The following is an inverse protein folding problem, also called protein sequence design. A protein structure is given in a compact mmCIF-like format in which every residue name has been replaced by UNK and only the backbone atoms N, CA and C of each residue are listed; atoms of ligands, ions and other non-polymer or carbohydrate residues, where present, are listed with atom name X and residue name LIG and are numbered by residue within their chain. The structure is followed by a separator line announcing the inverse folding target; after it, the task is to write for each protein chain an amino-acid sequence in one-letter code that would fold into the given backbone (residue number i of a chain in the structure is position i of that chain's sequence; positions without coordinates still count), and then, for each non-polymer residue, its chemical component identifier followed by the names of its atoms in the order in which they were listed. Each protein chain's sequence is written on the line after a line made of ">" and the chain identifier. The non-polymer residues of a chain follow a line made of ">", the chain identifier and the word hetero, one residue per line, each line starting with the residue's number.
data_IF_325853889295
#
_entry.id   IF_325853889295
#
_cell.length_a   1.000
_cell.length_b   1.000
_cell.length_c   1.000
_cell.angle_alpha   90.00
_cell.angle_beta   90.00
_cell.angle_gamma   90.00
#
_symmetry.space_group_name_H-M   'P 1'
#
loop_
_entity.id
_entity.type
_entity.pdbx_description
1 polymer ?
#
# COMPACT_ATOMS: atom_id res chain seq x y z
N UNK A 1 -29.07 48.09 0.78
CA UNK A 1 -28.23 47.34 -0.15
C UNK A 1 -27.59 46.50 0.95
N UNK A 2 -28.27 45.97 2.26
CA UNK A 2 -27.14 45.04 3.19
C UNK A 2 -28.05 43.79 3.67
N UNK A 3 -28.20 43.02 3.01
CA UNK A 3 -28.69 41.76 2.87
C UNK A 3 -27.57 40.44 2.28
N UNK A 4 -26.97 40.95 0.97
CA UNK A 4 -26.21 39.96 0.50
C UNK A 4 -24.52 39.47 1.27
N UNK A 5 -24.00 40.41 2.48
CA UNK A 5 -22.81 39.64 3.10
C UNK A 5 -23.37 38.43 4.38
N UNK A 6 -24.81 38.74 4.97
CA UNK A 6 -24.93 37.78 6.33
C UNK A 6 -25.05 36.44 5.53
N UNK A 7 -25.72 36.15 4.40
CA UNK A 7 -26.34 35.02 3.45
C UNK A 7 -24.73 34.34 2.80
N UNK A 8 -23.74 34.99 2.79
CA UNK A 8 -22.21 34.25 2.35
C UNK A 8 -21.44 33.91 4.06
N UNK A 9 -21.52 34.57 4.80
CA UNK A 9 -20.93 34.41 6.56
C UNK A 9 -21.29 33.15 6.41
N UNK A 10 -23.07 33.27 7.03
CA UNK A 10 -23.63 32.17 7.48
C UNK A 10 -23.30 30.92 6.73
N UNK A 11 -23.27 30.99 5.44
CA UNK A 11 -22.77 29.98 4.51
C UNK A 11 -21.26 28.87 4.91
N UNK A 12 -20.44 30.06 5.26
CA UNK A 12 -19.01 29.82 5.54
C UNK A 12 -18.97 29.22 7.21
N UNK A 13 -20.31 29.35 8.03
CA UNK A 13 -19.94 29.42 9.38
C UNK A 13 -21.10 27.84 9.24
N UNK A 14 -21.67 27.65 8.60
CA UNK A 14 -22.23 26.35 8.57
C UNK A 14 -21.64 25.53 7.68
N UNK A 15 -20.48 25.39 7.31
CA UNK A 15 -19.56 24.83 6.44
C UNK A 15 -18.56 24.39 7.47
N UNK A 16 -18.38 25.10 8.52
CA UNK A 16 -17.30 25.37 9.67
C UNK A 16 -17.74 24.91 10.77
N UNK A 17 -19.20 24.64 11.19
CA UNK A 17 -20.15 23.97 12.08
C UNK A 17 -20.83 22.47 11.80
N UNK A 18 -20.50 22.20 10.41
CA UNK A 18 -21.08 20.69 9.80
C UNK A 18 -19.56 20.08 11.14
N UNK A 19 -20.19 19.98 12.24
CA UNK A 19 -19.89 18.98 13.19
C UNK A 19 -18.89 17.62 12.46
N UNK A 20 -17.47 18.16 12.40
CA UNK A 20 -16.72 17.13 12.01
C UNK A 20 -16.57 16.02 12.30
N UNK A 21 -17.07 15.21 11.31
CA UNK A 21 -17.39 13.92 12.11
C UNK A 21 -16.38 12.68 12.36
N UNK A 22 -15.78 12.26 13.79
CA UNK A 22 -14.71 11.57 14.11
C UNK A 22 -13.78 10.54 13.13
N UNK A 23 -12.77 10.90 13.08
CA UNK A 23 -11.95 9.61 12.09
C UNK A 23 -12.68 8.44 12.24
N UNK A 24 -12.24 7.58 11.55
CA UNK A 24 -12.47 6.23 11.30
C UNK A 24 -11.89 5.48 13.17
N UNK A 25 -11.80 4.73 13.23
CA UNK A 25 -11.07 4.15 14.53
C UNK A 25 -9.48 3.57 14.03
N UNK A 26 -10.05 3.01 12.79
CA UNK A 26 -8.48 3.04 12.08
C UNK A 26 -7.90 4.16 11.50
N UNK A 27 -8.39 5.03 11.05
CA UNK A 27 -7.99 6.85 11.04
C UNK A 27 -7.29 7.15 11.77
N UNK A 28 -8.17 6.99 12.92
CA UNK A 28 -7.31 7.54 14.30
C UNK A 28 -5.73 7.10 15.05
N UNK A 29 -5.65 5.47 14.69
CA UNK A 29 -5.01 4.42 15.03
C UNK A 29 -3.72 5.65 13.69
N UNK A 30 -4.34 5.62 12.70
CA UNK A 30 -2.89 6.26 12.03
C UNK A 30 -2.33 7.74 12.03
N UNK A 31 -2.78 8.27 12.79
CA UNK A 31 -2.59 9.88 13.47
C UNK A 31 -2.08 9.61 14.86
N UNK A 32 -2.15 8.71 15.59
CA UNK A 32 -1.61 8.02 16.98
C UNK A 32 0.40 8.17 16.83
N UNK A 33 0.93 8.72 17.90
CA UNK A 33 2.31 9.33 17.82
C UNK A 33 2.99 7.93 17.79
N UNK A 34 2.67 6.93 18.15
CA UNK A 34 3.53 5.40 18.21
C UNK A 34 2.88 4.65 16.29
N UNK A 35 1.88 4.99 15.60
CA UNK A 35 1.63 4.48 14.75
C UNK A 35 1.38 5.89 13.20
N UNK A 36 2.22 6.68 13.30
CA UNK A 36 1.65 7.75 12.41
C UNK A 36 2.20 7.59 11.30
N UNK A 37 1.37 7.66 10.83
CA UNK A 37 1.68 7.11 9.09
C UNK A 37 1.15 8.57 7.98
N UNK A 38 1.62 8.84 7.26
CA UNK A 38 2.00 9.79 6.31
C UNK A 38 2.02 9.24 4.93
N UNK A 39 0.78 9.65 3.76
CA UNK A 39 1.10 9.16 2.68
C UNK A 39 1.51 9.98 1.69
N UNK A 40 2.82 9.89 0.85
CA UNK A 40 3.33 10.73 -0.29
C UNK A 40 3.27 10.11 -1.32
N UNK A 41 2.57 11.43 -2.11
CA UNK A 41 2.16 11.27 -3.64
C UNK A 41 3.09 11.76 -4.33
N UNK A 42 4.07 11.20 -5.46
CA UNK A 42 5.10 11.59 -6.10
C UNK A 42 4.52 11.60 -7.60
N UNK A 43 3.67 12.30 -8.12
CA UNK A 43 3.48 12.57 -9.44
C UNK A 43 4.74 13.42 -10.61
N UNK A 44 4.60 12.83 -11.25
CA UNK A 44 5.62 13.55 -12.68
C UNK A 44 4.82 13.47 -13.73
N UNK A 45 4.97 14.67 -14.53
CA UNK A 45 4.57 15.56 -15.49
C UNK A 45 5.52 15.43 -16.68
N UNK A 46 4.90 15.64 -17.84
CA UNK A 46 5.62 15.32 -19.07
C UNK A 46 6.32 16.60 -19.50
N UNK A 47 5.68 17.78 -18.77
CA UNK A 47 6.26 19.19 -19.24
C UNK A 47 6.68 19.64 -17.74
N UNK A 48 7.16 20.93 -17.82
CA UNK A 48 7.56 21.62 -16.23
C UNK A 48 6.25 22.28 -16.10
N UNK A 49 5.60 22.15 -14.69
CA UNK A 49 4.72 22.22 -14.47
C UNK A 49 4.96 23.62 -13.58
N UNK A 50 4.02 24.10 -13.36
CA UNK A 50 4.18 25.45 -12.09
C UNK A 50 3.95 24.99 -10.88
N UNK A 51 4.42 24.84 -9.74
CA UNK A 51 4.52 24.38 -8.51
C UNK A 51 3.21 25.03 -7.87
N UNK A 52 3.43 26.25 -8.06
CA UNK A 52 1.88 27.40 -7.03
C UNK A 52 0.72 26.56 -7.79
N UNK A 53 0.82 26.66 -9.25
CA UNK A 53 -0.63 26.34 -10.23
C UNK A 53 -0.98 24.85 -9.37
N UNK A 54 -0.16 23.94 -9.42
CA UNK A 54 -0.83 22.84 -8.93
C UNK A 54 -1.03 22.79 -7.57
N UNK A 55 -0.11 23.12 -6.84
CA UNK A 55 -1.09 23.72 -5.36
C UNK A 55 -2.05 24.13 -5.24
N UNK A 56 -2.23 25.15 -5.56
CA UNK A 56 -3.55 25.63 -5.52
C UNK A 56 -4.55 24.67 -6.05
N UNK A 57 -4.01 24.13 -7.48
CA UNK A 57 -5.20 22.94 -7.92
C UNK A 57 -5.68 21.89 -6.85
N UNK A 58 -5.20 21.44 -6.15
CA UNK A 58 -4.87 20.48 -5.36
C UNK A 58 -5.36 21.03 -3.68
N UNK A 59 -5.56 22.48 -3.66
CA UNK A 59 -6.13 23.13 -2.13
C UNK A 59 -7.25 23.24 -3.07
N UNK A 60 -7.70 23.59 -4.36
CA UNK A 60 -8.84 23.91 -4.56
C UNK A 60 -10.05 22.68 -5.01
N UNK A 61 -9.25 21.40 -5.59
CA UNK A 61 -9.81 20.48 -5.94
C UNK A 61 -9.58 19.04 -4.10
N UNK A 62 -8.27 18.92 -4.46
CA UNK A 62 -8.17 17.59 -3.58
C UNK A 62 -8.14 17.20 -2.26
N UNK A 63 -8.02 18.81 -1.54
CA UNK A 63 -8.19 18.89 -0.07
C UNK A 63 -9.71 18.76 -0.07
N UNK A 64 -10.70 19.14 -0.75
CA UNK A 64 -12.06 19.67 -0.97
C UNK A 64 -12.48 17.76 -0.65
N UNK A 65 -11.77 17.49 -1.92
CA UNK A 65 -12.75 15.66 -1.71
C UNK A 65 -12.49 15.03 -0.63
N UNK A 66 -13.75 14.72 -0.25
CA UNK A 66 -14.05 14.44 0.60
C UNK A 66 -13.23 12.63 0.77
N UNK A 67 -12.88 12.00 0.37
CA UNK A 67 -11.82 10.75 0.46
C UNK A 67 -11.22 10.46 -0.99
N UNK A 68 -10.43 9.47 -1.33
CA UNK A 68 -10.03 8.45 -1.85
C UNK A 68 -10.00 7.25 -1.55
N UNK A 69 -10.67 6.54 -2.64
CA UNK A 69 -10.81 5.23 -2.44
C UNK A 69 -9.83 4.12 -3.19
N UNK A 70 -9.07 3.22 -2.58
CA UNK A 70 -8.32 1.96 -3.61
C UNK A 70 -8.79 1.25 -3.54
N UNK A 71 -8.84 0.23 -4.95
CA UNK A 71 -9.20 -1.46 -4.67
C UNK A 71 -7.75 -1.93 -4.64
N UNK A 72 -7.52 -2.47 -4.00
CA UNK A 72 -6.09 -3.15 -3.20
C UNK A 72 -5.99 -4.53 -3.61
N UNK A 73 -5.63 -4.97 -4.55
CA UNK A 73 -5.87 -6.67 -4.57
C UNK A 73 -4.38 -6.93 -5.04
N UNK A 74 -3.99 -7.44 -3.99
CA UNK A 74 -2.57 -8.11 -4.11
C UNK A 74 -2.36 -8.85 -5.86
N UNK A 75 -1.38 -8.72 -6.32
CA UNK A 75 -1.08 -9.22 -7.86
C UNK A 75 0.41 -9.95 -7.39
N UNK A 76 0.40 -11.42 -7.60
CA UNK A 76 1.00 -12.71 -7.33
C UNK A 76 2.48 -12.52 -7.86
N UNK A 77 2.51 -12.09 -9.11
CA UNK A 77 3.57 -11.40 -9.64
C UNK A 77 4.23 -10.83 -9.35
N UNK A 78 4.06 -9.69 -8.71
CA UNK A 78 4.71 -8.50 -8.11
C UNK A 78 5.13 -9.10 -6.31
N UNK A 79 4.50 -9.78 -6.04
CA UNK A 79 4.52 -10.41 -4.48
C UNK A 79 5.71 -11.51 -4.71
N UNK A 80 5.69 -12.15 -5.88
CA UNK A 80 6.76 -13.40 -6.55
C UNK A 80 8.21 -12.45 -6.81
N UNK A 81 8.05 -11.55 -7.58
CA UNK A 81 9.32 -10.66 -7.75
C UNK A 81 9.71 -10.17 -6.89
N UNK A 82 8.72 -9.73 -5.79
CA UNK A 82 9.07 -9.05 -4.19
C UNK A 82 10.14 -10.35 -3.78
N UNK A 83 9.43 -11.85 -3.39
CA UNK A 83 10.06 -12.66 -3.05
C UNK A 83 11.31 -12.73 -3.41
N UNK A 84 11.38 -12.86 -5.16
CA UNK A 84 12.82 -13.11 -5.78
C UNK A 84 13.55 -12.05 -5.47
N UNK A 85 13.24 -11.01 -5.63
CA UNK A 85 14.31 -9.52 -5.59
C UNK A 85 15.00 -9.69 -4.07
N UNK A 86 13.84 -9.99 -3.14
CA UNK A 86 14.91 -10.06 -1.56
C UNK A 86 15.73 -11.44 -1.58
N UNK A 87 15.32 -12.44 -2.12
CA UNK A 87 16.62 -13.95 -2.15
C UNK A 87 17.40 -13.50 -2.22
N UNK A 88 17.67 -12.59 -3.67
CA UNK A 88 18.81 -12.33 -4.28
C UNK A 88 19.41 -10.97 -3.40
N UNK A 89 18.76 -10.06 -2.73
CA UNK A 89 19.23 -8.99 -2.02
C UNK A 89 20.12 -9.82 -0.83
N UNK A 90 19.05 -10.62 -0.42
CA UNK A 90 19.99 -11.28 1.21
C UNK A 90 21.12 -12.73 0.74
N UNK A 91 21.19 -13.20 -0.65
CA UNK A 91 21.55 -14.44 -0.34
C UNK A 91 23.46 -13.20 -1.43
N UNK A 92 23.73 -12.03 -1.26
CA UNK A 92 24.84 -10.93 -1.23
C UNK A 92 25.03 -11.22 0.72
N UNK A 93 24.56 -11.08 1.27
CA UNK A 93 24.66 -10.50 2.85
C UNK A 93 25.55 -12.09 3.35
N UNK A 94 25.93 -13.23 2.97
CA UNK A 94 26.51 -14.14 3.05
C UNK A 94 27.75 -14.49 2.38
N UNK A 95 28.99 -14.03 2.85
CA UNK A 95 29.61 -13.84 2.40
C UNK A 95 30.98 -15.17 2.12
N UNK A 96 30.12 -15.89 1.83
CA UNK A 96 30.63 -17.41 1.92
C UNK A 96 30.76 -17.42 0.26
N UNK A 97 32.08 -18.13 -0.33
CA UNK A 97 32.00 -18.57 -2.51
C UNK A 97 31.58 -19.92 -2.06
N UNK A 98 31.03 -20.44 -1.13
CA UNK A 98 30.35 -21.62 -1.20
C UNK A 98 28.59 -21.40 -1.08
N UNK A 99 28.58 -21.73 -2.79
CA UNK A 99 26.85 -21.82 -3.25
C UNK A 99 25.98 -22.52 -2.16
N UNK A 100 26.30 -23.68 -1.83
CA UNK A 100 25.51 -24.68 -0.98
C UNK A 100 25.28 -23.59 0.40
N UNK A 101 26.34 -23.26 1.08
CA UNK A 101 26.12 -22.54 2.18
C UNK A 101 24.98 -21.15 2.35
N UNK A 102 25.34 -20.55 0.95
CA UNK A 102 24.34 -19.46 0.50
C UNK A 102 22.83 -20.13 0.68
N UNK A 103 22.64 -20.99 0.06
CA UNK A 103 21.37 -21.85 -0.11
C UNK A 103 20.63 -22.48 1.10
N UNK A 104 21.42 -23.66 1.84
CA UNK A 104 21.05 -23.40 3.58
C UNK A 104 20.82 -21.97 4.37
N UNK A 105 21.78 -20.75 4.29
CA UNK A 105 21.69 -20.09 5.05
C UNK A 105 20.06 -19.48 4.74
N UNK A 106 20.14 -18.91 3.59
CA UNK A 106 18.64 -18.46 3.32
C UNK A 106 17.58 -19.63 3.57
N UNK A 107 17.79 -20.50 3.36
CA UNK A 107 16.24 -21.62 4.40
C UNK A 107 15.90 -21.52 5.81
N UNK A 108 16.83 -20.95 6.19
CA UNK A 108 16.90 -20.57 7.80
C UNK A 108 16.32 -19.04 7.98
N UNK A 109 15.88 -18.07 6.81
CA UNK A 109 15.53 -16.75 7.17
C UNK A 109 14.30 -17.19 7.24
N UNK A 110 13.52 -16.26 8.09
CA UNK A 110 12.06 -16.03 8.38
C UNK A 110 11.33 -14.53 8.30
N UNK A 111 10.82 -14.00 6.72
CA UNK A 111 10.21 -12.68 6.83
C UNK A 111 9.09 -13.11 6.60
N UNK A 112 8.21 -12.26 7.08
CA UNK A 112 7.14 -11.74 7.65
C UNK A 112 6.33 -10.65 6.58
N UNK A 113 5.02 -10.58 5.38
CA UNK A 113 5.40 -9.03 4.86
C UNK A 113 3.57 -8.90 5.73
N UNK A 114 3.20 -7.71 5.28
CA UNK A 114 1.71 -7.26 6.00
C UNK A 114 1.40 -6.60 4.93
N UNK A 115 -0.40 -6.72 4.22
CA UNK A 115 -0.56 -6.46 3.37
C UNK A 115 -2.10 -5.72 4.03
N UNK A 116 -2.16 -4.48 3.49
CA UNK A 116 -3.56 -3.92 3.90
C UNK A 116 -4.43 -4.42 2.93
N UNK A 117 -5.98 -4.97 2.75
CA UNK A 117 -7.20 -5.25 2.30
C UNK A 117 -8.31 -4.20 2.39
N UNK A 118 -8.80 -3.91 1.99
CA UNK A 118 -10.27 -2.92 2.02
C UNK A 118 -11.23 -3.61 2.07
N UNK A 119 -11.83 -3.99 3.59
CA UNK A 119 -13.08 -4.81 3.78
C UNK A 119 -14.71 -4.47 3.61
N UNK A 120 -14.76 -3.13 2.52
CA UNK A 120 -15.99 -2.70 2.32
C UNK A 120 -16.39 -3.94 1.00
N UNK A 121 -17.73 -4.39 1.29
CA UNK A 121 -18.31 -5.07 0.51
C UNK A 121 -18.48 -5.07 -0.86
N UNK A 122 -18.80 -3.21 -0.82
CA UNK A 122 -18.75 -2.28 -2.24
C UNK A 122 -17.41 -1.17 -2.25
N UNK A 123 -16.91 -1.62 -2.94
CA UNK A 123 -15.74 -0.33 -3.64
C UNK A 123 -15.46 1.18 -4.42
N UNK A 124 -17.15 1.07 -4.88
CA UNK A 124 -17.07 2.19 -5.89
C UNK A 124 -17.14 3.38 -5.07
N UNK A 125 -17.19 4.49 -5.65
CA UNK A 125 -16.82 5.69 -5.03
C UNK A 125 -18.43 5.87 -5.25
N UNK A 126 -18.68 6.24 -3.77
CA UNK A 126 -19.92 6.92 -3.28
C UNK A 126 -20.14 8.24 -2.71
N UNK A 127 -20.98 8.90 -2.92
CA UNK A 127 -21.27 10.17 -2.45
C UNK A 127 -21.47 10.39 -0.76
N UNK A 128 -21.01 11.13 -0.17
CA UNK A 128 -20.48 11.18 1.35
C UNK A 128 -21.72 10.82 2.30
N UNK A 129 -23.00 11.23 1.74
CA UNK A 129 -24.32 11.36 2.10
C UNK A 129 -24.73 10.02 1.93
N UNK A 130 -24.17 9.28 1.05
CA UNK A 130 -24.95 7.64 0.73
C UNK A 130 -24.13 6.98 1.57
N UNK A 131 -22.63 6.95 1.44
CA UNK A 131 -21.78 6.24 2.40
C UNK A 131 -21.89 6.22 3.94
N UNK A 132 -22.83 7.79 4.54
CA UNK A 132 -23.50 8.02 5.74
C UNK A 132 -24.64 7.88 6.14
N UNK A 133 -25.16 7.58 5.07
CA UNK A 133 -26.87 6.56 5.58
C UNK A 133 -26.48 5.38 6.16
N UNK A 134 -27.89 4.75 6.76
CA UNK A 134 -27.95 3.87 7.38
C UNK A 134 -27.93 2.64 6.90
N UNK A 135 -27.26 1.37 7.43
CA UNK A 135 -27.19 0.52 6.38
C UNK A 135 -26.53 0.86 5.20
N UNK A 136 -26.00 1.53 4.94
CA UNK A 136 -24.95 1.66 3.87
C UNK A 136 -24.07 0.12 3.54
N UNK A 137 -23.72 -0.11 2.31
CA UNK A 137 -23.01 -1.06 1.99
C UNK A 137 -21.19 -0.43 1.81
N UNK A 138 -21.58 1.01 1.83
CA UNK A 138 -20.14 1.64 1.17
C UNK A 138 -19.94 2.56 2.71
N UNK A 139 -19.74 1.77 3.62
CA UNK A 139 -19.58 2.95 5.14
C UNK A 139 -18.10 3.96 4.64
N UNK A 140 -19.17 4.81 5.85
CA UNK A 140 -17.64 5.79 6.34
C UNK A 140 -16.42 5.64 6.62
N UNK A 141 -15.47 6.16 6.36
CA UNK A 141 -14.30 5.23 7.32
C UNK A 141 -13.37 4.59 6.95
N UNK A 142 -11.82 4.50 7.12
CA UNK A 142 -11.09 3.47 6.81
C UNK A 142 -11.67 1.90 7.23
N UNK A 143 -12.03 1.41 6.58
CA UNK A 143 -12.21 -0.16 6.53
C UNK A 143 -11.30 -1.18 6.23
N UNK A 144 -10.36 -0.86 6.64
CA UNK A 144 -8.45 -1.74 5.87
C UNK A 144 -8.81 -2.82 7.28
N UNK A 145 -8.86 -4.23 6.68
CA UNK A 145 -8.05 -5.33 7.53
C UNK A 145 -6.57 -5.80 7.04
N UNK A 146 -5.90 -6.16 7.97
CA UNK A 146 -4.07 -6.49 7.96
C UNK A 146 -4.30 -7.87 7.66
N UNK A 147 -3.33 -8.25 6.81
CA UNK A 147 -3.28 -9.96 6.41
C UNK A 147 -1.70 -9.80 6.81
N UNK A 148 -1.36 -11.00 7.39
CA UNK A 148 0.29 -11.13 7.59
C UNK A 148 0.53 -12.47 6.76
N UNK A 149 1.47 -12.52 6.03
CA UNK A 149 1.93 -13.72 5.34
C UNK A 149 3.36 -13.76 4.96
N UNK A 150 3.86 -15.13 5.06
CA UNK A 150 4.86 -15.52 5.11
C UNK A 150 6.04 -15.22 3.77
N UNK A 151 6.81 -14.69 4.07
CA UNK A 151 7.52 -14.69 2.58
C UNK A 151 8.61 -15.62 2.13
N UNK A 152 8.90 -16.10 1.23
CA UNK A 152 8.95 -17.40 0.46
C UNK A 152 11.04 -16.49 -0.30
N UNK A 153 11.63 -16.70 0.96
CA UNK A 153 12.98 -15.66 0.77
C UNK A 153 13.57 -17.37 0.62
N UNK A 154 13.78 -18.00 -0.46
CA UNK A 154 14.64 -19.34 -0.91
C UNK A 154 15.67 -18.91 -1.97
N UNK A 155 16.37 -19.66 -2.62
CA UNK A 155 16.99 -19.98 -3.55
C UNK A 155 16.52 -20.94 -4.46
N UNK A 156 15.79 -20.50 -5.82
CA UNK A 156 14.96 -21.37 -6.59
C UNK A 156 16.06 -21.35 -7.80
N UNK A 157 15.69 -22.50 -8.13
CA UNK A 157 16.36 -22.48 -9.64
C UNK A 157 15.02 -22.64 -10.52
N UNK A 158 13.26 -22.86 -10.68
CA UNK A 158 12.51 -22.17 -11.28
C UNK A 158 12.06 -21.06 -10.95
N UNK A 159 12.19 -19.71 -11.82
CA UNK A 159 12.23 -18.43 -11.29
C UNK A 159 10.34 -18.55 -11.17
N UNK A 160 9.66 -19.22 -12.09
CA UNK A 160 8.46 -19.08 -11.59
C UNK A 160 7.69 -19.69 -10.13
N UNK A 161 8.53 -20.28 -9.76
CA UNK A 161 8.28 -21.00 -8.70
C UNK A 161 7.75 -20.14 -7.58
N UNK A 162 8.36 -19.11 -7.54
CA UNK A 162 8.44 -17.33 -6.55
C UNK A 162 6.96 -17.27 -6.76
N UNK A 163 6.62 -17.33 -8.02
CA UNK A 163 5.04 -16.46 -8.37
C UNK A 163 4.11 -17.57 -8.01
N UNK A 164 4.70 -18.93 -8.05
CA UNK A 164 3.69 -19.98 -7.88
C UNK A 164 2.68 -20.25 -6.17
N UNK A 165 4.16 -19.76 -5.46
CA UNK A 165 4.25 -19.58 -4.18
C UNK A 165 3.64 -18.33 -3.75
N UNK A 166 3.97 -17.37 -4.03
CA UNK A 166 3.19 -16.40 -3.60
C UNK A 166 1.55 -16.02 -4.01
N UNK A 167 0.86 -16.89 -5.29
CA UNK A 167 -0.16 -17.36 -5.55
C UNK A 167 -0.61 -17.83 -4.87
N UNK A 168 -0.18 -19.21 -4.52
CA UNK A 168 -0.56 -20.34 -3.43
C UNK A 168 -0.96 -19.86 -1.90
N UNK A 169 0.05 -19.02 -1.25
CA UNK A 169 0.37 -18.34 -0.11
C UNK A 169 -1.24 -17.19 -0.18
N UNK A 170 -1.14 -16.39 -1.35
CA UNK A 170 -2.41 -15.12 -1.44
C UNK A 170 -3.55 -16.28 -1.70
N UNK A 171 -4.06 -16.84 -2.42
CA UNK A 171 -5.22 -17.87 -2.74
C UNK A 171 -5.95 -18.18 -0.98
N UNK A 172 -4.90 -18.87 0.17
CA UNK A 172 -5.23 -18.96 0.98
C UNK A 172 -5.61 -17.88 2.01
N UNK A 173 -4.85 -16.84 1.42
CA UNK A 173 -5.11 -15.68 2.85
C UNK A 173 -6.65 -15.24 2.44
N UNK A 174 -6.96 -15.33 1.22
CA UNK A 174 -8.15 -14.42 0.26
C UNK A 174 -9.51 -15.16 1.15
N UNK A 175 -9.26 -16.50 1.19
CA UNK A 175 -10.16 -17.15 1.99
C UNK A 175 -10.23 -17.38 3.23
N UNK A 176 -9.13 -16.67 4.07
CA UNK A 176 -8.98 -16.45 5.50
C UNK A 176 -9.85 -15.18 5.96
N UNK A 177 -10.71 -15.22 6.89
CA UNK A 177 -11.33 -14.70 7.76
C UNK A 177 -10.65 -13.76 8.15
N UNK A 178 -9.24 -13.58 8.47
CA UNK A 178 -8.20 -13.09 9.55
C UNK A 178 -8.22 -11.83 9.14
N UNK A 179 -8.71 -11.01 8.44
CA UNK A 179 -8.29 -9.73 8.58
C UNK A 179 -9.64 -9.07 9.02
N UNK A 180 -11.38 -9.64 8.95
CA UNK A 180 -12.09 -9.30 9.38
C UNK A 180 -12.14 -9.49 10.89
N UNK A 181 -11.42 -10.78 11.32
CA UNK A 181 -11.40 -10.81 12.94
C UNK A 181 -10.47 -10.20 13.29
N UNK A 182 -9.64 -9.57 12.87
CA UNK A 182 -8.31 -8.39 13.49
C UNK A 182 -8.53 -7.13 13.21
N UNK A 183 -9.94 -6.67 11.90
CA UNK A 183 -10.52 -5.42 12.43
C UNK A 183 -11.69 -5.24 13.35
N UNK A 184 -12.35 -6.71 13.34
CA UNK A 184 -13.11 -6.82 14.91
C UNK A 184 -12.66 -6.87 16.21
N UNK A 185 -11.66 -7.32 16.49
CA UNK A 185 -10.77 -7.26 17.49
C UNK A 185 -10.40 -5.88 18.31
N UNK A 186 -9.67 -5.25 16.94
CA UNK A 186 -9.18 -4.00 17.15
C UNK A 186 -10.29 -3.26 17.77
N UNK A 187 -11.28 -3.04 17.21
CA UNK A 187 -12.54 -2.06 17.29
C UNK A 187 -13.21 -2.97 18.74
N UNK A 188 -13.01 -3.89 19.01
CA UNK A 188 -14.11 -4.40 20.17
C UNK A 188 -13.14 -3.63 21.32
N UNK A 189 -11.46 -3.92 21.21
CA UNK A 189 -10.57 -4.03 22.68
C UNK A 189 -10.77 -2.52 22.38
N UNK A 190 -10.37 -1.92 21.30
CA UNK A 190 -10.68 -0.34 21.61
C UNK A 190 -12.03 0.06 22.61
N UNK A 191 -12.98 -0.59 21.94
CA UNK A 191 -14.21 0.07 22.75
C UNK A 191 -14.50 -0.82 24.44
N UNK A 192 -13.93 -1.38 24.96
CA UNK A 192 -13.22 -1.53 26.20
C UNK A 192 -12.39 -1.41 26.83
N UNK A 193 -10.46 -1.49 25.93
CA UNK A 193 -9.48 -1.14 27.03
C UNK A 193 -8.89 0.36 26.13
N UNK A 194 -9.57 1.07 25.56
CA UNK A 194 -9.03 2.25 24.72
C UNK A 194 -8.28 2.31 23.74
N UNK A 195 -7.72 3.41 23.51
CA UNK A 195 -6.90 3.89 22.11
C UNK A 195 -5.59 3.21 22.27
N UNK A 196 -5.07 3.85 22.84
CA UNK A 196 -3.35 3.23 23.83
C UNK A 196 -3.22 1.88 23.63
N UNK A 197 -4.37 0.93 24.12
CA UNK A 197 -3.83 -0.84 24.21
C UNK A 197 -3.92 -0.78 22.74
N UNK A 198 -4.86 -0.40 21.78
CA UNK A 198 -5.31 -0.94 20.64
C UNK A 198 -3.36 -0.41 20.12
N UNK A 199 -3.10 0.63 20.13
CA UNK A 199 -1.91 1.15 19.34
C UNK A 199 -1.09 0.31 19.99
N UNK A 200 -0.80 -0.21 21.31
CA UNK A 200 0.92 -0.66 21.56
C UNK A 200 0.21 -2.26 20.82
N UNK A 201 -1.01 -2.72 20.98
CA UNK A 201 -1.22 -4.22 20.20
C UNK A 201 -0.10 -3.89 18.70
N UNK A 202 -1.32 -3.25 17.50
CA UNK A 202 -1.00 -2.72 16.27
C UNK A 202 0.30 -2.66 16.05
N UNK A 203 1.04 -1.80 17.13
CA UNK A 203 2.60 -1.51 17.05
C UNK A 203 3.02 -2.96 17.17
N UNK A 204 3.31 -3.54 18.18
CA UNK A 204 3.51 -4.80 18.64
C UNK A 204 3.77 -5.87 17.03
N UNK A 205 2.31 -5.94 16.14
CA UNK A 205 1.63 -6.69 15.42
C UNK A 205 3.07 -6.23 14.15
N UNK A 206 3.18 -4.99 13.95
CA UNK A 206 4.18 -4.52 13.04
C UNK A 206 5.55 -4.65 13.13
N UNK A 207 5.75 -4.25 14.50
CA UNK A 207 6.91 -4.73 15.04
C UNK A 207 8.14 -6.23 14.68
N UNK A 208 7.09 -7.31 14.66
CA UNK A 208 6.97 -8.62 14.50
C UNK A 208 6.83 -9.11 12.84
N UNK A 209 6.83 -8.12 12.09
CA UNK A 209 6.59 -8.17 10.83
C UNK A 209 7.96 -7.36 10.09
N UNK A 210 8.40 -8.22 9.14
CA UNK A 210 9.48 -7.37 8.12
C UNK A 210 9.16 -6.11 7.21
N UNK A 211 8.19 -6.53 6.15
CA UNK A 211 7.64 -5.91 5.44
C UNK A 211 6.21 -5.28 5.57
N UNK A 212 5.43 -4.01 4.79
CA UNK A 212 4.59 -3.76 4.04
C UNK A 212 4.49 -3.77 2.95
N UNK A 213 3.46 -4.62 1.90
CA UNK A 213 3.51 -5.12 0.59
C UNK A 213 2.34 -4.21 0.27
N UNK A 214 2.53 -3.16 -0.95
CA UNK A 214 0.52 -2.72 -1.13
C UNK A 214 1.49 -2.56 -2.65
N UNK A 215 -0.07 -3.01 -3.48
CA UNK A 215 -0.01 -2.64 -4.77
C UNK A 215 -1.10 -2.29 -5.09
N UNK A 216 -1.43 -1.24 -6.03
CA UNK A 216 -2.53 -0.46 -6.68
C UNK A 216 -2.55 -0.56 -7.98
N UNK A 217 -3.68 -0.54 -8.86
CA UNK A 217 -3.80 -0.77 -10.57
C UNK A 217 -4.10 1.23 -10.19
N UNK A 218 -3.21 2.00 -11.29
CA UNK A 218 -3.08 3.33 -11.54
C UNK A 218 -4.59 3.20 -13.26
N UNK A 219 -4.12 4.62 -13.44
CA UNK A 219 -5.29 5.06 -14.66
C UNK A 219 -4.27 4.31 -15.91
N UNK A 220 -4.99 3.77 -16.66
CA UNK A 220 -4.82 2.39 -17.78
C UNK A 220 -4.15 3.30 -19.59
N UNK A 221 -4.91 4.75 -19.22
CA UNK A 221 -4.88 5.53 -20.38
C UNK A 221 -3.89 7.01 -19.88
N UNK A 222 -3.18 7.44 -20.65
CA UNK A 222 -3.14 8.94 -20.25
C UNK A 222 -3.63 9.98 -19.76
N UNK A 223 -3.94 10.03 -18.71
CA UNK A 223 -4.39 11.48 -18.38
C UNK A 223 -3.33 12.33 -17.81
N UNK A 224 -4.43 13.86 -17.52
CA UNK A 224 -3.72 15.31 -17.22
C UNK A 224 -4.13 15.79 -15.80
N UNK A 225 -2.80 16.43 -14.98
CA UNK A 225 -3.44 16.80 -13.78
C UNK A 225 -3.43 18.49 -13.83
N UNK A 226 -4.46 18.92 -13.72
CA UNK A 226 -4.82 20.51 -13.83
C UNK A 226 -4.01 20.51 -15.11
N UNK A 227 -4.68 19.94 -16.38
CA UNK A 227 -4.47 20.24 -17.79
C UNK A 227 -2.97 20.15 -18.18
N UNK A 228 -1.93 19.54 -17.04
CA UNK A 228 -0.76 18.81 -17.19
C UNK A 228 -0.56 17.79 -17.59
N UNK A 229 -0.13 17.22 -19.23
CA UNK A 229 0.03 15.46 -19.12
C UNK A 229 0.95 14.69 -18.10
N UNK A 230 0.62 13.70 -17.33
CA UNK A 230 1.02 13.16 -16.30
C UNK A 230 2.11 12.16 -16.96
N UNK A 231 2.95 11.60 -16.13
CA UNK A 231 4.21 10.55 -16.89
C UNK A 231 4.57 9.80 -15.62
N UNK A 232 4.31 9.69 -14.95
CA UNK A 232 4.03 8.81 -13.71
C UNK A 232 3.49 8.89 -12.76
N UNK A 233 2.59 8.26 -12.23
CA UNK A 233 2.65 8.39 -10.04
C UNK A 233 2.84 7.30 -9.32
N UNK A 234 3.05 7.28 -7.90
CA UNK A 234 3.66 6.70 -7.04
C UNK A 234 3.01 7.29 -5.98
N UNK A 235 2.81 6.49 -4.79
CA UNK A 235 2.16 6.96 -3.15
C UNK A 235 3.26 5.52 -2.49
N UNK A 236 3.28 5.96 -1.43
CA UNK A 236 4.04 5.33 -0.39
C UNK A 236 3.58 5.75 1.37
N UNK A 237 3.71 4.81 1.51
CA UNK A 237 3.59 5.05 3.24
C UNK A 237 4.64 5.35 3.95
N UNK A 238 4.72 6.42 4.43
CA UNK A 238 5.75 6.26 5.42
C UNK A 238 5.72 6.56 7.03
N UNK A 239 6.37 6.47 7.75
CA UNK A 239 6.02 5.88 9.48
C UNK A 239 5.87 4.74 9.52
N UNK A 240 5.49 4.19 10.53
CA UNK A 240 5.39 3.04 11.35
C UNK A 240 6.84 2.11 11.45
N UNK A 241 6.76 0.76 11.93
CA UNK A 241 7.98 -0.03 12.87
C UNK A 241 9.17 -0.84 11.99
N UNK A 242 8.33 -1.12 10.51
CA UNK A 242 8.59 -1.85 9.67
C UNK A 242 9.95 -1.27 8.77
N UNK A 243 10.99 -2.06 8.72
CA UNK A 243 12.45 -1.60 8.06
C UNK A 243 12.11 -1.61 6.44
N UNK A 244 11.19 -1.67 6.34
CA UNK A 244 10.80 -2.05 4.36
C UNK A 244 9.58 -1.58 4.12
N UNK A 245 8.94 -0.86 3.56
CA UNK A 245 7.51 -0.44 2.69
C UNK A 245 8.09 -0.91 1.07
N UNK A 246 7.06 -1.40 0.48
CA UNK A 246 7.17 -1.84 -1.18
C UNK A 246 5.91 -1.37 -1.35
N UNK A 247 5.56 -0.61 -2.33
CA UNK A 247 4.52 -1.00 -3.33
C UNK A 247 4.50 -0.47 -5.01
N UNK A 248 4.10 -0.97 -5.54
CA UNK A 248 3.59 -0.73 -6.73
C UNK A 248 2.71 -0.04 -7.08
N UNK A 249 2.90 0.92 -8.58
CA UNK A 249 1.04 1.49 -8.59
C UNK A 249 1.98 1.23 -10.07
N UNK A 250 0.90 0.70 -11.19
CA UNK A 250 0.63 0.69 -12.48
C UNK A 250 0.28 1.86 -12.96
N UNK A 251 1.17 2.21 -14.43
CA UNK A 251 0.67 3.52 -14.97
C UNK A 251 0.55 3.32 -16.55
N UNK A 252 -0.38 3.55 -17.45
CA UNK A 252 -0.45 3.17 -18.42
C UNK A 252 0.71 1.17 -18.66
N UNK A 253 1.28 1.38 -19.09
CA UNK A 253 2.14 0.20 -19.41
C UNK A 253 3.51 0.41 -18.66
N UNK A 254 3.41 1.06 -18.14
CA UNK A 254 4.64 0.96 -16.70
C UNK A 254 4.19 0.55 -15.56
N UNK A 255 5.52 -0.09 -14.73
CA UNK A 255 5.02 -0.38 -13.33
C UNK A 255 6.31 0.96 -13.01
N UNK A 256 5.78 1.10 -11.38
CA UNK A 256 6.47 2.16 -10.55
C UNK A 256 6.57 1.52 -9.05
N UNK A 257 8.28 1.03 -8.92
CA UNK A 257 8.75 0.51 -7.56
C UNK A 257 8.77 1.43 -6.91
N UNK A 258 8.01 1.57 -5.91
CA UNK A 258 8.18 2.59 -4.49
C UNK A 258 8.76 2.06 -3.59
N UNK A 259 9.85 1.96 -3.23
CA UNK A 259 10.96 1.41 -1.55
C UNK A 259 10.69 2.63 -0.57
N UNK A 260 10.15 2.83 0.16
CA UNK A 260 10.16 3.47 1.79
C UNK A 260 11.17 2.18 2.30
N UNK A 261 12.43 3.23 2.98
CA UNK A 261 13.24 2.26 3.69
C UNK A 261 14.08 2.71 4.87
N UNK A 262 14.20 1.80 5.89
CA UNK A 262 14.92 2.26 6.95
C UNK A 262 16.61 2.02 6.70
N UNK A 263 17.26 2.56 6.18
CA UNK A 263 18.98 2.58 5.72
C UNK A 263 19.94 1.97 6.83
N UNK A 264 19.81 1.91 8.36
CA UNK A 264 20.44 1.48 9.15
C UNK A 264 19.95 0.25 8.89
N UNK A 265 19.18 -0.85 8.25
CA UNK A 265 19.18 -2.05 8.37
C UNK A 265 19.16 -2.56 7.28
N UNK A 266 18.92 -1.84 5.76
CA UNK A 266 19.15 -2.15 4.47
C UNK A 266 19.41 -1.16 3.96
N UNK A 267 21.16 -1.14 4.16
CA UNK A 267 22.32 -0.81 3.54
C UNK A 267 22.41 -0.27 2.11
N UNK A 268 21.61 -0.83 0.80
CA UNK A 268 21.72 -0.23 -0.27
C UNK A 268 20.31 -0.56 -0.87
N UNK A 269 19.28 0.59 -0.75
CA UNK A 269 17.99 0.38 -1.02
C UNK A 269 17.95 0.23 -2.97
N UNK A 270 19.21 1.16 -3.46
CA UNK A 270 19.14 1.15 -4.45
C UNK A 270 19.24 -0.90 -5.57
N UNK A 271 20.20 -1.22 -5.06
CA UNK A 271 20.70 -2.93 -4.56
C UNK A 271 19.57 -3.74 -4.77
N UNK A 272 18.80 -3.25 -4.20
CA UNK A 272 17.68 -3.99 -3.78
C UNK A 272 16.57 -3.61 -4.57
N UNK A 273 16.37 -2.70 -5.19
CA UNK A 273 15.83 -1.92 -6.57
C UNK A 273 16.04 -2.65 -8.11
N UNK A 274 17.25 -2.56 -7.82
CA UNK A 274 17.61 -3.36 -9.15
C UNK A 274 17.25 -5.15 -9.42
N UNK A 275 17.55 -5.44 -7.71
CA UNK A 275 17.22 -6.79 -7.91
C UNK A 275 15.57 -7.09 -7.87
N UNK A 276 14.97 -6.47 -7.21
CA UNK A 276 13.46 -6.55 -7.77
C UNK A 276 13.31 -6.28 -9.19
N UNK A 277 13.80 -5.14 -10.57
CA UNK A 277 13.70 -5.44 -11.42
C UNK A 277 14.49 -6.36 -12.40
N UNK A 278 15.62 -6.55 -12.10
CA UNK A 278 16.03 -8.03 -12.52
C UNK A 278 14.97 -9.24 -12.52
N UNK A 279 14.57 -9.54 -11.20
CA UNK A 279 14.18 -10.77 -10.86
C UNK A 279 12.85 -10.67 -11.84
N UNK A 280 12.11 -9.73 -11.92
CA UNK A 280 10.71 -9.53 -13.20
C UNK A 280 11.67 -9.62 -14.26
N UNK A 281 12.33 -9.62 -14.32
CA UNK A 281 13.53 -9.74 -16.02
C UNK A 281 12.88 -11.47 -16.30
N UNK A 282 13.80 -11.77 -15.19
CA UNK A 282 13.98 -13.32 -15.26
C UNK A 282 12.87 -13.75 -15.32
N UNK A 283 11.70 -13.80 -14.70
CA UNK A 283 10.51 -14.14 -14.75
C UNK A 283 10.01 -14.32 -15.46
N UNK A 284 9.83 -13.13 -15.83
CA UNK A 284 9.45 -12.35 -17.87
C UNK A 284 9.97 -13.80 -18.80
N UNK A 285 11.01 -13.69 -18.85
CA UNK A 285 11.48 -14.11 -19.87
C UNK A 285 10.85 -16.05 -19.40
N UNK A 286 11.86 -16.92 -18.25
CA UNK A 286 11.00 -17.79 -17.93
C UNK A 286 9.24 -18.25 -18.30
N UNK A 287 8.63 -17.14 -18.00
CA UNK A 287 7.06 -17.41 -18.55
C UNK A 287 7.25 -17.27 -20.33
N UNK A 288 8.15 -16.47 -20.65
CA UNK A 288 7.89 -16.78 -22.28
C UNK A 288 8.58 -18.90 -23.16
N UNK A 289 9.75 -18.59 -22.37
CA UNK A 289 10.16 -19.78 -22.64
C UNK A 289 9.24 -21.05 -22.41
N UNK A 290 8.86 -21.27 -21.59
CA UNK A 290 7.56 -21.73 -21.24
C UNK A 290 5.83 -21.93 -21.85
N UNK A 291 5.82 -21.06 -22.83
CA UNK A 291 4.46 -20.77 -23.77
C UNK A 291 3.50 -19.95 -22.80
N UNK A 292 3.89 -19.67 -21.46
CA UNK A 292 2.66 -19.36 -20.56
C UNK A 292 2.78 -17.53 -20.94
N UNK A 293 1.90 -17.37 -22.31
CA UNK A 293 1.58 -16.28 -23.10
C UNK A 293 0.39 -15.22 -22.14
N UNK A 294 0.35 -15.37 -20.85
CA UNK A 294 -1.00 -15.06 -20.51
C UNK A 294 -0.46 -14.93 -18.69
N UNK A 295 0.39 -14.21 -18.18
CA UNK A 295 1.04 -13.39 -17.08
C UNK A 295 0.40 -11.93 -16.94
N UNK A 296 -0.36 -11.50 -16.84
CA UNK A 296 -1.20 -9.92 -16.61
C UNK A 296 -0.20 -9.93 -15.40
N UNK A 297 0.72 -9.32 -15.50
CA UNK A 297 1.30 -8.39 -14.64
C UNK A 297 0.42 -6.85 -14.58
#
# INVERSE_FOLDING_TARGET
>A
MYTMKKGKDMAKEEQETAAIEPLSPVSQLFVSPSLYCFIIFTLGFQTRCNPSTIVEGVKNTWIKLPRFSSKVKVNDVLLGMTQAGLSRYLSRKYDEDMVVEKKKNLEKIRLRGTVFVNLRADTKLEDLANMMAKGSKCRWGNFVGVIIFPLWVRSEDDPLEYVRRAKSTMDIKKLSIESLICYGLIKLTRKILGGKVVETLVRRLFDHTTLTFSNVMGPDEDISFFDHPMSYVAASALGGPQALIIHYVTYVNKIVINLAVDTSVIRDPHLLCDDLVESLDIIKLAAMEKGVHKMEV
#
